data_IF_893050773725
#
_entry.id   IF_893050773725
#
_cell.length_a   1.000
_cell.length_b   1.000
_cell.length_c   1.000
_cell.angle_alpha   90.00
_cell.angle_beta   90.00
_cell.angle_gamma   90.00
#
_symmetry.space_group_name_H-M   'P 1'
#
loop_
_entity.id
_entity.type
_entity.pdbx_description
1 polymer ?
#
# COMPACT_ATOMS: atom_id res chain seq x y z
N UNK A 1 28.01 -11.09 -18.29
CA UNK A 1 26.48 -11.05 -17.95
C UNK A 1 25.82 -10.00 -17.57
N UNK A 2 24.42 -9.52 -18.08
CA UNK A 2 24.34 -8.39 -17.37
C UNK A 2 23.42 -8.74 -16.19
N UNK A 3 23.58 -8.42 -15.48
CA UNK A 3 23.06 -8.50 -14.18
C UNK A 3 21.55 -8.70 -13.60
N UNK A 4 20.94 -9.44 -13.43
CA UNK A 4 19.79 -9.91 -13.71
C UNK A 4 18.41 -8.51 -13.18
N UNK A 5 17.82 -8.50 -14.37
CA UNK A 5 16.88 -7.45 -14.48
C UNK A 5 15.86 -7.48 -13.01
N UNK A 6 15.83 -7.79 -12.15
CA UNK A 6 14.93 -7.46 -11.10
C UNK A 6 13.52 -6.36 -11.77
N UNK A 7 12.87 -7.12 -11.33
CA UNK A 7 11.56 -6.42 -12.23
C UNK A 7 11.35 -4.83 -11.44
N UNK A 8 10.66 -3.92 -12.41
CA UNK A 8 10.82 -2.61 -11.77
C UNK A 8 10.13 -2.69 -10.97
N UNK A 9 10.26 -2.18 -9.33
CA UNK A 9 9.42 -2.47 -8.28
C UNK A 9 7.98 -1.50 -8.68
N UNK A 10 7.05 -2.38 -7.75
CA UNK A 10 5.47 -1.88 -8.25
C UNK A 10 5.07 -0.84 -6.67
N UNK A 11 4.67 0.28 -7.35
CA UNK A 11 4.15 1.36 -6.34
C UNK A 11 2.28 1.61 -6.75
N UNK A 12 2.30 1.19 -5.38
CA UNK A 12 0.56 0.98 -5.19
C UNK A 12 0.08 2.46 -4.36
N UNK A 13 -0.91 2.90 -4.76
CA UNK A 13 -1.67 4.06 -3.56
C UNK A 13 -3.39 3.50 -3.26
N UNK A 14 -3.30 2.99 -2.58
CA UNK A 14 -4.09 2.06 -2.25
C UNK A 14 -4.91 3.15 -1.33
N UNK A 15 -5.81 3.95 -1.72
CA UNK A 15 -7.04 4.74 -1.29
C UNK A 15 -8.26 4.11 -0.35
N UNK A 16 -8.14 3.96 0.88
CA UNK A 16 -9.06 3.79 2.08
C UNK A 16 -9.71 4.82 2.56
N UNK A 17 -11.11 4.36 3.05
CA UNK A 17 -12.00 4.63 3.84
C UNK A 17 -12.38 4.04 5.18
N UNK A 18 -12.26 5.00 5.97
CA UNK A 18 -12.45 4.52 7.85
C UNK A 18 -14.02 4.25 7.47
N UNK A 19 -14.43 2.25 8.13
CA UNK A 19 -15.81 2.14 8.13
C UNK A 19 -16.61 2.85 9.40
N UNK A 20 -17.59 3.03 9.47
CA UNK A 20 -18.28 3.58 10.99
C UNK A 20 -17.99 2.32 12.32
N UNK A 21 -17.68 1.16 12.54
CA UNK A 21 -17.40 0.51 12.79
C UNK A 21 -15.88 1.07 13.32
N UNK A 22 -15.28 0.85 12.38
CA UNK A 22 -13.74 1.64 13.09
C UNK A 22 -13.87 3.40 13.62
N UNK A 23 -14.55 3.85 13.35
CA UNK A 23 -14.61 5.04 13.78
C UNK A 23 -15.58 4.89 15.50
N UNK A 24 -16.18 3.89 15.60
CA UNK A 24 -16.97 3.64 16.82
C UNK A 24 -16.06 3.21 17.91
N UNK A 25 -14.97 2.81 17.65
CA UNK A 25 -13.84 2.13 18.24
C UNK A 25 -13.56 3.10 19.15
N UNK A 26 -12.17 3.17 20.45
CA UNK A 26 -11.67 3.86 20.70
C UNK A 26 -10.12 3.68 20.45
N UNK A 27 -9.55 4.82 20.33
CA UNK A 27 -7.91 4.41 19.51
C UNK A 27 -7.44 3.31 20.16
N UNK A 28 -7.15 3.26 21.81
CA UNK A 28 -6.58 1.48 22.42
C UNK A 28 -7.33 0.05 21.69
N UNK A 29 -8.40 0.23 21.07
CA UNK A 29 -9.45 -0.98 20.29
C UNK A 29 -8.81 -0.87 19.08
N UNK A 30 -8.63 0.50 18.61
CA UNK A 30 -7.74 0.36 16.82
C UNK A 30 -6.60 -0.09 17.24
N UNK A 31 -5.68 0.06 18.21
CA UNK A 31 -4.26 -0.05 17.90
C UNK A 31 -4.26 -1.92 18.12
N UNK A 32 -4.94 -2.41 19.07
CA UNK A 32 -5.15 -3.61 19.32
C UNK A 32 -5.52 -4.35 17.88
N UNK A 33 -6.64 -3.47 17.43
CA UNK A 33 -7.39 -4.58 16.33
C UNK A 33 -5.98 -4.39 15.13
N UNK A 34 -5.36 -3.77 14.86
CA UNK A 34 -4.68 -3.30 13.88
C UNK A 34 -3.21 -4.47 14.14
N UNK A 35 -2.89 -4.03 15.41
CA UNK A 35 -1.49 -4.97 15.83
C UNK A 35 -1.63 -6.22 16.16
N UNK A 36 -3.09 -6.81 16.22
CA UNK A 36 -3.50 -7.94 16.37
C UNK A 36 -4.09 -9.13 15.26
N UNK A 37 -4.30 -8.57 14.43
CA UNK A 37 -5.50 -8.90 13.11
C UNK A 37 -4.73 -8.56 11.74
N UNK A 38 -3.90 -7.39 11.51
CA UNK A 38 -3.87 -6.96 10.45
C UNK A 38 -1.95 -6.92 10.24
N UNK A 39 -1.18 -6.29 10.92
CA UNK A 39 0.22 -6.48 10.80
C UNK A 39 0.72 -7.72 10.95
N UNK A 40 0.39 -8.88 12.00
CA UNK A 40 0.99 -10.07 12.08
C UNK A 40 0.63 -11.16 10.48
N UNK A 41 -0.61 -11.00 10.16
CA UNK A 41 -0.79 -11.32 8.85
C UNK A 41 0.05 -10.73 7.53
N UNK A 42 0.30 -9.31 7.51
CA UNK A 42 0.99 -9.01 6.57
C UNK A 42 2.43 -9.46 6.90
N UNK A 43 2.90 -9.31 7.91
CA UNK A 43 4.55 -9.53 8.60
C UNK A 43 4.90 -11.19 8.15
N UNK A 44 4.27 -12.23 8.16
CA UNK A 44 4.11 -13.30 8.38
C UNK A 44 3.99 -14.17 6.78
N UNK A 45 3.36 -13.54 5.98
CA UNK A 45 2.63 -13.65 4.72
C UNK A 45 3.71 -13.30 3.22
N UNK A 46 4.30 -11.97 3.17
CA UNK A 46 4.54 -10.50 2.65
C UNK A 46 6.14 -10.91 2.87
N UNK A 47 6.82 -10.76 1.56
CA UNK A 47 7.98 -10.58 1.67
C UNK A 47 8.68 -9.26 0.82
N UNK A 48 9.83 -8.55 0.47
CA UNK A 48 9.87 -7.48 -0.39
C UNK A 48 8.88 -5.97 -0.57
N UNK A 49 8.36 -6.02 0.67
CA UNK A 49 7.19 -4.82 0.63
C UNK A 49 7.66 -3.24 1.47
N UNK A 50 7.23 -2.69 1.15
CA UNK A 50 7.50 -1.46 2.00
C UNK A 50 6.27 -0.82 2.13
N UNK A 51 6.20 0.46 3.10
CA UNK A 51 4.76 1.35 3.00
C UNK A 51 5.14 2.63 3.79
N UNK A 52 4.18 3.59 3.44
CA UNK A 52 3.95 4.72 3.83
C UNK A 52 2.65 5.30 4.02
N UNK A 53 1.88 5.57 5.64
CA UNK A 53 0.60 5.33 5.55
C UNK A 53 0.31 6.79 5.61
N UNK A 54 -0.52 7.38 4.94
CA UNK A 54 -1.04 9.29 5.16
C UNK A 54 -2.31 9.33 5.74
N UNK A 55 -3.15 10.05 6.65
CA UNK A 55 -3.87 10.46 7.04
C UNK A 55 -4.38 11.32 5.96
N UNK A 56 -5.60 11.59 5.25
CA UNK A 56 -5.86 12.77 4.18
C UNK A 56 -7.47 13.01 4.82
N UNK A 57 -8.18 12.75 5.71
CA UNK A 57 -9.09 12.59 5.91
C UNK A 57 -9.72 14.38 6.67
N UNK A 58 -8.82 14.79 6.71
CA UNK A 58 -9.02 16.40 6.76
C UNK A 58 -8.98 17.38 5.89
N UNK A 59 -8.67 16.69 4.60
CA UNK A 59 -8.74 17.34 3.07
C UNK A 59 -9.64 16.68 1.98
N UNK A 60 -9.96 15.40 2.39
CA UNK A 60 -10.74 14.69 1.23
C UNK A 60 -11.43 14.20 2.19
N UNK A 61 -13.37 14.60 1.52
CA UNK A 61 -14.42 13.47 2.17
C UNK A 61 -14.64 12.01 0.97
N UNK A 62 -14.00 11.70 -0.01
CA UNK A 62 -13.54 10.63 -0.57
C UNK A 62 -13.15 9.34 -0.13
N UNK A 63 -12.14 9.58 0.66
CA UNK A 63 -11.13 8.88 1.01
C UNK A 63 -11.01 9.61 2.69
N UNK A 64 -10.15 8.49 3.55
CA UNK A 64 -9.77 9.04 4.65
C UNK A 64 -8.38 8.85 5.18
N UNK A 65 -7.50 7.93 3.87
CA UNK A 65 -6.30 7.53 4.13
C UNK A 65 -5.85 6.68 2.90
N UNK A 66 -4.36 7.48 2.25
CA UNK A 66 -3.79 6.50 1.74
C UNK A 66 -2.58 5.65 2.24
N UNK A 67 -2.72 4.36 1.52
CA UNK A 67 -1.58 3.59 2.28
C UNK A 67 -0.63 3.32 0.73
N UNK A 68 0.34 4.32 0.78
CA UNK A 68 1.27 3.82 -0.40
C UNK A 68 2.18 2.44 0.01
N UNK A 69 2.32 1.18 -1.17
CA UNK A 69 2.98 0.53 -0.82
C UNK A 69 4.25 0.42 -2.05
N UNK A 70 5.06 0.29 -1.69
CA UNK A 70 5.99 -0.21 -2.65
C UNK A 70 6.74 -2.04 -2.52
N UNK A 71 6.52 -3.07 -3.71
CA UNK A 71 6.93 -3.98 -3.64
C UNK A 71 8.02 -4.38 -4.66
N UNK A 72 8.94 -5.23 -4.48
CA UNK A 72 10.45 -5.33 -4.84
C UNK A 72 9.64 -5.91 -6.41
N UNK A 73 8.31 -6.62 -6.88
CA UNK A 73 8.23 -7.11 -7.91
C UNK A 73 6.69 -7.24 -7.48
N UNK A 74 5.90 -7.96 -8.86
CA UNK A 74 4.56 -8.00 -9.22
C UNK A 74 4.01 -9.39 -7.86
N UNK A 75 4.75 -10.13 -7.87
CA UNK A 75 4.70 -11.90 -6.73
C UNK A 75 4.31 -11.32 -5.19
N UNK A 76 5.51 -10.05 -4.91
CA UNK A 76 5.28 -9.61 -4.07
C UNK A 76 4.12 -8.76 -3.73
N UNK A 77 3.66 -8.00 -4.70
CA UNK A 77 2.41 -7.16 -4.37
C UNK A 77 1.28 -8.14 -4.38
N UNK A 78 1.00 -9.22 -4.82
CA UNK A 78 -0.03 -10.27 -4.93
C UNK A 78 -0.34 -10.55 -3.98
N UNK A 79 1.02 -11.12 -3.41
CA UNK A 79 0.74 -11.80 -1.57
C UNK A 79 1.03 -10.71 -0.42
N UNK A 80 0.90 -9.48 -0.83
CA UNK A 80 0.42 -8.48 0.13
C UNK A 80 -0.97 -8.57 -0.17
N UNK A 81 -1.49 -8.61 -0.78
CA UNK A 81 -3.03 -8.22 -1.84
C UNK A 81 -3.50 -9.40 -0.86
N UNK A 82 -3.54 -10.33 -1.50
CA UNK A 82 -3.73 -11.95 -0.67
C UNK A 82 -4.03 -11.69 0.73
N UNK A 83 -2.45 -11.16 1.64
CA UNK A 83 -2.33 -11.18 2.81
C UNK A 83 -3.76 -10.26 3.27
N UNK A 84 -3.64 -9.05 2.87
CA UNK A 84 -4.77 -7.86 3.23
C UNK A 84 -6.13 -8.38 3.32
N UNK A 85 -6.29 -9.13 2.15
CA UNK A 85 -7.78 -9.67 2.24
C UNK A 85 -8.68 -10.43 3.11
N UNK A 86 -7.58 -11.39 3.98
CA UNK A 86 -7.20 -12.39 4.73
C UNK A 86 -7.35 -11.82 6.37
N UNK A 87 -7.91 -10.35 6.46
CA UNK A 87 -7.60 -9.19 7.44
C UNK A 87 -8.70 -8.48 7.38
N UNK A 88 -9.67 -8.29 9.02
CA UNK A 88 -10.64 -7.42 9.26
C UNK A 88 -10.26 -5.84 8.36
N UNK A 89 -9.50 -5.53 8.01
CA UNK A 89 -8.61 -4.79 7.44
C UNK A 89 -9.86 -4.23 6.04
N UNK A 90 -9.72 -4.96 4.99
CA UNK A 90 -9.88 -4.96 3.56
C UNK A 90 -11.54 -4.26 3.41
N UNK A 91 -12.72 -5.01 4.39
CA UNK A 91 -13.76 -4.45 4.00
C UNK A 91 -14.40 -4.26 5.51
N UNK A 92 -14.00 -4.56 6.11
CA UNK A 92 -14.50 -4.04 7.74
C UNK A 92 -14.08 -3.05 8.58
N UNK A 93 -12.49 -2.67 8.59
CA UNK A 93 -12.12 -1.63 9.21
C UNK A 93 -12.41 -0.23 8.63
N UNK A 94 -11.57 -0.88 7.39
CA UNK A 94 -11.99 0.38 5.67
C UNK A 94 -12.36 -0.50 4.74
N UNK A 95 -12.72 0.72 3.72
CA UNK A 95 -13.12 0.09 2.75
C UNK A 95 -12.02 0.60 1.81
N UNK A 96 -11.64 -0.18 0.70
CA UNK A 96 -10.69 -0.24 -0.51
C UNK A 96 -11.41 1.14 -1.58
N UNK A 97 -11.21 1.70 -1.94
CA UNK A 97 -12.17 3.04 -2.28
C UNK A 97 -11.26 2.68 -3.78
N UNK A 98 -10.02 2.89 -3.71
CA UNK A 98 -9.36 2.90 -5.39
C UNK A 98 -7.82 2.18 -5.20
N UNK A 99 -6.91 1.34 -5.60
CA UNK A 99 -5.97 1.30 -6.23
C UNK A 99 -5.79 1.82 -7.29
N UNK A 100 -4.34 2.30 -7.64
CA UNK A 100 -3.98 3.26 -8.48
C UNK A 100 -2.34 2.71 -8.10
N UNK A 101 -2.26 2.08 -9.63
CA UNK A 101 -0.61 0.79 -9.44
C UNK A 101 0.12 1.25 -10.54
N UNK A 102 1.49 1.81 -9.83
CA UNK A 102 2.25 2.52 -11.18
C UNK A 102 3.75 1.66 -10.59
N UNK A 103 4.61 1.95 -12.07
CA UNK A 103 6.22 1.72 -12.40
C UNK A 103 6.52 3.33 -11.81
N UNK A 104 7.65 3.37 -11.35
CA UNK A 104 8.35 4.47 -10.73
C UNK A 104 8.95 4.60 -11.99
N UNK A 105 9.02 5.88 -12.36
CA UNK A 105 9.79 6.53 -13.56
C UNK A 105 9.95 5.07 -15.39
N UNK A 106 8.68 4.57 -15.27
CA UNK A 106 8.36 3.64 -16.29
C UNK A 106 8.97 4.18 -17.91
N UNK A 107 8.51 5.13 -18.08
CA UNK A 107 8.61 5.48 -19.29
C UNK A 107 10.48 6.04 -19.71
N UNK A 108 11.49 5.87 -18.08
CA UNK A 108 12.76 6.29 -18.43
C UNK A 108 13.42 5.05 -18.64
N UNK A 109 12.58 4.31 -18.03
CA UNK A 109 13.16 2.65 -18.42
C UNK A 109 13.01 2.08 -19.85
N UNK A 110 11.70 2.12 -20.38
CA UNK A 110 11.44 1.87 -21.42
C UNK A 110 12.03 2.75 -23.00
N UNK A 111 12.37 3.84 -22.43
CA UNK A 111 13.11 4.03 -23.41
C UNK A 111 14.80 4.52 -23.41
N UNK A 112 15.14 4.16 -22.62
CA UNK A 112 16.49 4.02 -21.71
C UNK A 112 17.04 5.20 -21.63
N UNK A 113 16.47 6.29 -20.67
CA UNK A 113 16.61 7.80 -20.38
C UNK A 113 17.05 7.93 -19.06
N UNK A 114 17.56 8.83 -18.78
CA UNK A 114 17.52 10.02 -17.49
C UNK A 114 16.17 9.69 -16.77
N UNK A 115 15.42 9.59 -15.69
CA UNK A 115 14.39 10.19 -14.57
C UNK A 115 14.77 11.38 -14.37
N UNK A 116 13.41 12.39 -15.21
CA UNK A 116 13.32 13.78 -15.70
C UNK A 116 12.04 14.07 -14.24
N UNK A 117 11.24 13.31 -13.87
CA UNK A 117 10.16 13.93 -13.17
C UNK A 117 10.20 13.61 -11.61
N UNK A 118 11.54 12.91 -11.54
CA UNK A 118 12.26 12.49 -9.89
C UNK A 118 13.09 13.72 -9.61
N UNK A 119 12.70 14.09 -8.57
CA UNK A 119 13.65 15.61 -8.29
C UNK A 119 13.75 15.33 -6.92
N UNK A 120 15.13 15.59 -6.54
CA UNK A 120 15.72 15.78 -5.04
C UNK A 120 16.06 16.54 -5.36
N UNK A 121 15.47 18.30 -4.16
CA UNK A 121 16.46 19.24 -4.84
C UNK A 121 17.31 19.83 -2.95
#
# INVERSE_FOLDING_TARGET
MPADRTEPPVTAFMLVKTTPEWLAMTVAERIQAFTTNVLPVIQARTHGVRSRFYDTEFYSARVTDIWVWEADDHDAYRLLIDALRETPFWDRYFEVVDLVVGIENGYARTYGLKPLATLAT
#
